data_IF_913027149374
#
_entry.id   IF_913027149374
#
_cell.length_a   1.000
_cell.length_b   1.000
_cell.length_c   1.000
_cell.angle_alpha   90.00
_cell.angle_beta   90.00
_cell.angle_gamma   90.00
#
_symmetry.space_group_name_H-M   'P 1'
#
loop_
_entity.id
_entity.type
_entity.pdbx_description
1 polymer ?
#
# COMPACT_ATOMS: atom_id res chain seq x y z
N UNK A 1 -16.99 17.13 -16.61
CA UNK A 1 -15.95 17.43 -16.85
C UNK A 1 -15.23 15.84 -16.42
N UNK A 2 -14.66 14.83 -16.93
CA UNK A 2 -13.97 13.46 -16.06
C UNK A 2 -13.22 13.67 -15.43
N UNK A 3 -13.17 13.21 -14.73
CA UNK A 3 -11.63 12.47 -13.78
C UNK A 3 -12.06 10.79 -13.67
N UNK A 4 -10.62 10.38 -14.06
CA UNK A 4 -10.82 8.67 -13.65
C UNK A 4 -10.18 8.62 -12.61
N UNK A 5 -10.49 6.99 -11.91
CA UNK A 5 -10.39 6.56 -10.96
C UNK A 5 -9.91 5.27 -11.16
N UNK A 6 -8.41 5.31 -11.23
CA UNK A 6 -7.88 3.39 -11.61
C UNK A 6 -7.43 3.32 -10.47
N UNK A 7 -7.84 1.86 -9.89
CA UNK A 7 -7.58 1.06 -8.86
C UNK A 7 -7.81 -0.27 -8.40
N UNK A 8 -7.61 -0.45 -7.71
CA UNK A 8 -7.69 -2.38 -7.38
C UNK A 8 -9.10 -2.72 -7.06
N UNK A 9 -9.65 -3.17 -8.39
CA UNK A 9 -11.31 -3.66 -7.88
C UNK A 9 -11.44 -4.71 -7.45
N UNK A 10 -10.62 -5.83 -8.33
CA UNK A 10 -10.61 -7.26 -8.43
C UNK A 10 -9.20 -7.25 -8.03
N UNK A 11 -9.07 -9.26 -7.37
CA UNK A 11 -7.68 -9.73 -7.57
C UNK A 11 -6.69 -9.74 -8.49
N UNK A 12 -5.80 -10.09 -8.44
CA UNK A 12 -4.54 -10.16 -7.31
C UNK A 12 -4.93 -8.44 -6.15
N UNK A 13 -5.36 -7.40 -6.75
CA UNK A 13 -5.21 -6.48 -5.97
C UNK A 13 -5.93 -6.21 -4.76
N UNK A 14 -5.87 -5.37 -3.41
CA UNK A 14 -6.59 -4.80 -2.53
C UNK A 14 -8.00 -4.56 -3.03
N UNK A 15 -9.05 -5.56 -3.36
CA UNK A 15 -10.57 -5.14 -3.75
C UNK A 15 -10.95 -4.29 -2.64
N UNK A 16 -10.37 -4.60 -1.52
CA UNK A 16 -11.36 -3.50 -0.36
C UNK A 16 -11.00 -2.04 -0.15
N UNK A 17 -9.13 -2.27 -0.44
CA UNK A 17 -8.77 -0.93 -0.62
C UNK A 17 -9.55 0.23 -1.56
N UNK A 18 -8.97 -0.44 -3.12
CA UNK A 18 -9.99 0.17 -4.47
C UNK A 18 -11.16 0.60 -4.00
N UNK A 19 -12.65 -0.24 -3.52
CA UNK A 19 -13.70 0.23 -3.12
C UNK A 19 -13.92 1.65 -2.12
N UNK A 20 -13.04 1.36 -1.22
CA UNK A 20 -12.55 2.75 -0.09
C UNK A 20 -12.44 3.75 -1.23
N UNK A 21 -11.40 4.18 -2.17
CA UNK A 21 -10.92 4.83 -2.87
C UNK A 21 -12.09 5.14 -3.88
N UNK A 22 -12.90 4.26 -4.02
CA UNK A 22 -13.56 5.09 -5.17
C UNK A 22 -14.86 5.56 -4.17
N UNK A 23 -15.36 5.13 -2.92
CA UNK A 23 -16.40 5.80 -2.29
C UNK A 23 -15.77 7.47 -1.91
N UNK A 24 -14.35 7.97 -1.55
CA UNK A 24 -13.83 8.81 -1.53
C UNK A 24 -14.08 9.85 -2.59
N UNK A 25 -13.39 8.84 -3.95
CA UNK A 25 -13.86 9.44 -4.85
C UNK A 25 -15.18 9.94 -5.05
N UNK A 26 -16.13 9.50 -5.05
CA UNK A 26 -17.79 9.52 -5.28
C UNK A 26 -17.74 10.66 -4.07
N UNK A 27 -17.49 10.97 -2.92
CA UNK A 27 -17.94 11.65 -1.86
C UNK A 27 -17.58 13.14 -2.48
N UNK A 28 -15.89 13.17 -3.03
CA UNK A 28 -15.45 14.69 -3.13
C UNK A 28 -16.46 15.20 -4.36
N UNK A 29 -16.30 14.29 -5.57
CA UNK A 29 -17.16 15.02 -6.71
C UNK A 29 -18.47 15.17 -6.29
N UNK A 30 -18.97 14.73 -5.60
CA UNK A 30 -20.79 14.82 -4.77
C UNK A 30 -20.63 16.58 -3.95
N UNK A 31 -19.25 16.82 -3.28
CA UNK A 31 -19.71 17.73 -2.71
C UNK A 31 -18.93 19.14 -3.29
N UNK A 32 -17.88 18.86 -4.52
CA UNK A 32 -17.47 20.03 -5.78
C UNK A 32 -18.66 20.28 -6.24
N UNK A 33 -19.61 19.26 -7.00
CA UNK A 33 -20.83 19.33 -8.03
C UNK A 33 -22.06 19.87 -6.84
N UNK A 34 -22.01 19.82 -5.38
CA UNK A 34 -23.01 20.29 -4.99
C UNK A 34 -22.62 21.85 -4.49
N UNK A 35 -21.26 22.67 -4.47
CA UNK A 35 -21.04 23.47 -4.77
C UNK A 35 -20.80 24.36 -5.63
N UNK A 36 -21.43 24.24 -6.63
CA UNK A 36 -21.55 24.69 -7.67
C UNK A 36 -20.66 23.88 -9.77
N UNK A 37 -19.81 23.10 -8.79
CA UNK A 37 -19.00 22.52 -9.64
C UNK A 37 -17.83 23.66 -10.00
N UNK A 38 -17.28 22.97 -10.87
CA UNK A 38 -15.96 23.43 -11.57
C UNK A 38 -15.63 24.61 -12.45
N UNK A 39 -14.63 25.64 -12.52
CA UNK A 39 -14.87 26.92 -13.34
C UNK A 39 -16.12 27.39 -13.79
N UNK A 40 -17.23 28.01 -13.38
CA UNK A 40 -18.75 28.05 -13.81
C UNK A 40 -19.62 27.15 -14.23
N UNK A 41 -19.51 26.13 -13.32
CA UNK A 41 -20.79 25.13 -13.17
C UNK A 41 -20.44 23.74 -13.57
N UNK A 42 -18.85 23.17 -13.87
CA UNK A 42 -18.52 22.34 -14.75
C UNK A 42 -18.61 20.94 -13.51
N UNK A 43 -19.58 20.47 -13.89
CA UNK A 43 -19.90 18.98 -12.94
C UNK A 43 -18.56 17.91 -13.24
N UNK A 44 -18.45 17.61 -11.91
CA UNK A 44 -17.35 16.44 -11.89
C UNK A 44 -18.23 14.77 -12.42
N UNK A 45 -17.85 14.62 -13.47
CA UNK A 45 -18.04 12.97 -12.94
C UNK A 45 -16.85 12.02 -13.81
N UNK A 46 -17.18 10.78 -12.77
CA UNK A 46 -15.97 10.10 -12.47
C UNK A 46 -16.39 8.96 -13.61
N UNK A 47 -15.26 8.72 -14.04
CA UNK A 47 -15.18 6.90 -15.09
C UNK A 47 -14.05 6.39 -14.00
N UNK A 48 -14.37 5.10 -13.86
CA UNK A 48 -14.09 4.31 -13.02
C UNK A 48 -13.39 3.15 -13.84
N UNK A 49 -11.87 2.83 -13.55
CA UNK A 49 -11.13 1.39 -14.43
C UNK A 49 -10.50 0.61 -13.38
N UNK A 50 -10.88 -0.60 -13.29
CA UNK A 50 -9.94 -1.81 -12.52
C UNK A 50 -8.88 -2.29 -12.93
N UNK A 51 -7.61 -2.00 -12.43
CA UNK A 51 -6.11 -2.13 -12.43
C UNK A 51 -5.98 -3.37 -11.53
N UNK A 52 -6.97 -3.81 -11.52
CA UNK A 52 -6.26 -5.70 -10.25
C UNK A 52 -5.32 -5.33 -9.77
N UNK A 53 -4.48 -4.57 -9.24
CA UNK A 53 -3.52 -4.36 -8.50
C UNK A 53 -2.37 -4.98 -9.92
N UNK A 54 -2.67 -4.69 -11.07
CA UNK A 54 -1.57 -5.32 -12.12
C UNK A 54 -0.88 -4.64 -12.22
N UNK A 55 0.73 -4.24 -13.46
CA UNK A 55 0.84 -3.60 -14.38
C UNK A 55 0.60 -3.05 -15.52
N UNK A 56 -0.32 -4.20 -16.00
CA UNK A 56 -0.76 -4.65 -17.60
C UNK A 56 -2.16 -3.86 -17.51
N UNK A 57 -2.73 -4.35 -16.33
CA UNK A 57 -4.46 -3.84 -16.68
C UNK A 57 -4.32 -2.48 -15.86
N UNK A 58 -3.73 -1.82 -15.26
CA UNK A 58 -3.30 -0.26 -14.41
C UNK A 58 -2.65 0.38 -16.11
N UNK A 59 -1.58 0.27 -16.87
CA UNK A 59 -1.69 0.91 -18.12
C UNK A 59 -2.57 0.47 -19.03
N UNK A 60 -3.32 -0.63 -19.21
CA UNK A 60 -4.52 -0.59 -20.37
C UNK A 60 -5.35 0.23 -19.78
N UNK A 61 -6.07 0.36 -18.34
CA UNK A 61 -6.98 1.49 -17.64
C UNK A 61 -6.30 2.61 -18.32
N UNK A 62 -5.21 3.13 -17.63
CA UNK A 62 -5.28 4.23 -17.78
C UNK A 62 -5.06 5.15 -19.34
N UNK A 63 -4.80 4.30 -20.08
CA UNK A 63 -4.53 4.72 -21.91
C UNK A 63 -6.16 5.04 -21.92
N UNK A 64 -6.73 3.90 -21.95
CA UNK A 64 -8.32 3.73 -22.28
C UNK A 64 -9.10 5.14 -21.03
N UNK A 65 -8.39 5.60 -20.13
CA UNK A 65 -9.21 6.67 -19.39
C UNK A 65 -8.55 7.98 -19.91
N UNK A 66 -7.25 7.87 -20.51
CA UNK A 66 -6.70 9.27 -20.88
C UNK A 66 -7.48 9.59 -22.41
N UNK A 67 -7.34 8.67 -23.26
CA UNK A 67 -7.70 8.33 -24.46
C UNK A 67 -9.63 8.43 -25.12
N UNK A 68 -9.71 7.13 -24.86
CA UNK A 68 -11.25 7.47 -24.79
C UNK A 68 -12.28 7.88 -23.99
N UNK A 69 -11.85 7.83 -22.78
CA UNK A 69 -12.62 9.01 -21.93
C UNK A 69 -12.07 10.32 -21.76
N UNK A 70 -11.25 10.64 -22.02
CA UNK A 70 -10.42 11.68 -21.96
C UNK A 70 -10.65 12.51 -20.88
N UNK A 71 -10.31 11.70 -19.75
CA UNK A 71 -10.25 11.98 -18.34
C UNK A 71 -9.35 13.44 -18.16
N UNK A 72 -9.33 14.43 -17.62
CA UNK A 72 -8.37 15.30 -17.42
C UNK A 72 -6.94 15.21 -16.06
N UNK A 73 -7.71 13.79 -15.55
CA UNK A 73 -6.74 13.50 -14.64
C UNK A 73 -7.05 12.30 -14.20
N UNK A 74 -6.64 11.56 -13.79
CA UNK A 74 -6.57 9.83 -12.72
C UNK A 74 -5.85 10.39 -11.21
N UNK A 75 -7.01 9.39 -10.51
CA UNK A 75 -6.67 9.40 -9.41
C UNK A 75 -6.98 7.90 -8.83
N UNK A 76 -6.15 8.06 -7.29
CA UNK A 76 -6.89 6.64 -6.58
C UNK A 76 -5.91 5.38 -6.77
N UNK A 77 -4.62 5.88 -7.60
CA UNK A 77 -3.70 4.93 -7.46
C UNK A 77 -3.04 4.30 -6.20
N UNK A 78 -2.94 3.15 -6.33
CA UNK A 78 -2.94 2.25 -4.71
C UNK A 78 -1.40 1.40 -4.95
N UNK A 79 -1.15 0.80 -6.25
CA UNK A 79 -0.15 -0.29 -6.19
C UNK A 79 1.26 0.43 -6.51
N UNK A 80 2.34 0.23 -5.62
CA UNK A 80 3.46 0.65 -6.45
C UNK A 80 4.03 0.52 -7.87
N UNK A 81 3.95 -0.91 -7.93
CA UNK A 81 4.05 -1.08 -9.63
C UNK A 81 3.59 -1.12 -10.73
N UNK A 82 2.01 -0.92 -10.10
CA UNK A 82 0.98 -0.22 -11.00
C UNK A 82 1.68 1.64 -11.11
N UNK A 83 1.38 2.38 -10.25
CA UNK A 83 1.72 3.25 -10.17
C UNK A 83 3.25 3.41 -11.19
N UNK A 84 3.76 2.76 -11.17
CA UNK A 84 5.64 2.89 -12.16
C UNK A 84 5.22 2.56 -13.23
N UNK A 85 4.25 1.22 -13.76
CA UNK A 85 4.07 1.77 -15.04
C UNK A 85 3.10 2.40 -15.73
N UNK A 86 2.17 2.92 -14.94
CA UNK A 86 1.43 4.50 -15.22
C UNK A 86 1.91 5.65 -15.54
N UNK A 87 3.03 6.30 -14.61
CA UNK A 87 3.74 7.63 -14.48
C UNK A 87 4.39 7.76 -16.14
N UNK A 88 4.97 6.60 -17.12
CA UNK A 88 5.45 6.79 -18.70
C UNK A 88 4.47 7.24 -19.37
N UNK A 89 3.38 6.34 -19.09
CA UNK A 89 1.67 7.25 -19.83
C UNK A 89 1.31 8.52 -19.45
N UNK A 90 1.66 9.00 -18.02
CA UNK A 90 1.21 10.38 -18.04
C UNK A 90 1.58 11.09 -18.43
N UNK A 91 3.31 11.18 -18.23
CA UNK A 91 3.71 11.93 -19.02
C UNK A 91 3.36 11.85 -20.65
N UNK A 92 3.39 10.59 -21.35
CA UNK A 92 2.97 10.75 -22.70
C UNK A 92 2.02 11.34 -23.01
N UNK A 93 0.94 11.13 -21.79
CA UNK A 93 -0.59 11.57 -22.58
C UNK A 93 -0.70 13.06 -21.97
N UNK A 94 0.32 13.31 -21.16
CA UNK A 94 0.33 14.45 -20.47
C UNK A 94 -1.40 15.34 -19.53
N UNK A 95 -1.90 13.58 -19.41
CA UNK A 95 -2.60 13.33 -18.25
C UNK A 95 -2.49 13.71 -16.51
N UNK A 96 -2.40 14.04 -15.81
CA UNK A 96 -1.93 13.77 -14.50
C UNK A 96 -2.02 12.64 -13.63
N UNK A 97 -1.64 12.24 -13.08
CA UNK A 97 -2.02 10.96 -11.85
C UNK A 97 -1.49 11.34 -10.86
N UNK A 98 -2.44 10.90 -9.61
CA UNK A 98 -2.16 10.88 -8.40
C UNK A 98 -2.49 9.40 -8.02
N UNK A 99 -1.06 9.12 -7.31
CA UNK A 99 -1.01 8.15 -6.07
C UNK A 99 -2.02 8.62 -4.72
N UNK A 100 -2.82 7.78 -4.52
CA UNK A 100 -3.20 7.80 -3.25
C UNK A 100 -2.75 7.11 -1.82
N UNK A 101 -2.36 5.71 -2.39
CA UNK A 101 -1.53 4.68 -1.36
C UNK A 101 -0.36 4.51 -1.64
N UNK A 102 0.25 4.56 -3.29
CA UNK A 102 1.48 3.89 -3.64
C UNK A 102 2.84 4.87 -2.94
N UNK A 103 3.16 4.05 -2.42
CA UNK A 103 4.66 4.77 -1.30
C UNK A 103 5.65 4.62 -1.54
N UNK A 104 6.02 3.64 -2.73
CA UNK A 104 7.49 3.05 -2.82
C UNK A 104 8.26 5.07 -3.10
N UNK A 105 9.13 5.16 -3.09
CA UNK A 105 10.44 6.15 -2.55
C UNK A 105 10.33 6.61 -3.98
N UNK A 106 10.81 5.33 -5.32
CA UNK A 106 10.91 5.97 -6.80
C UNK A 106 9.48 6.65 -7.54
N UNK A 107 8.51 6.54 -7.00
CA UNK A 107 7.66 7.10 -7.76
C UNK A 107 7.40 8.95 -7.61
N UNK A 108 7.74 9.81 -6.91
CA UNK A 108 8.21 10.86 -7.02
C UNK A 108 9.26 11.39 -7.22
N UNK A 109 10.31 10.82 -7.13
CA UNK A 109 11.98 10.85 -7.01
C UNK A 109 12.54 11.11 -8.22
N UNK A 110 11.86 10.87 -9.54
CA UNK A 110 12.04 10.73 -10.95
C UNK A 110 11.25 12.44 -11.24
N UNK A 111 10.94 13.65 -10.22
CA UNK A 111 10.42 14.93 -10.26
C UNK A 111 9.36 14.93 -12.19
N UNK A 112 8.69 14.05 -12.02
CA UNK A 112 7.81 13.85 -13.39
C UNK A 112 7.11 15.13 -13.03
N UNK A 113 6.46 15.59 -14.45
CA UNK A 113 5.19 16.41 -14.09
C UNK A 113 4.16 16.27 -14.09
N UNK A 114 3.39 15.08 -14.21
CA UNK A 114 2.16 14.67 -14.57
C UNK A 114 2.20 13.72 -13.11
N UNK A 115 3.01 13.38 -12.51
CA UNK A 115 2.78 12.62 -11.36
C UNK A 115 2.85 12.95 -10.33
N UNK A 116 1.43 12.34 -9.36
CA UNK A 116 1.80 13.43 -7.89
C UNK A 116 1.47 12.35 -7.00
N UNK A 117 1.48 12.78 -5.39
CA UNK A 117 1.32 11.39 -4.70
C UNK A 117 0.94 12.54 -3.33
N UNK A 118 -0.40 12.03 -2.54
CA UNK A 118 -0.93 12.28 -1.45
C UNK A 118 -0.50 11.80 -0.41
N UNK A 119 0.19 10.60 -0.76
CA UNK A 119 0.55 9.37 0.56
C UNK A 119 1.99 9.63 1.26
N UNK A 120 1.89 9.09 2.06
CA UNK A 120 3.39 9.40 2.71
C UNK A 120 4.77 8.36 2.21
N UNK A 121 5.49 8.09 1.98
CA UNK A 121 6.75 7.75 0.96
C UNK A 121 7.14 6.54 2.36
N UNK A 122 7.72 5.69 1.47
CA UNK A 122 8.52 4.83 2.44
C UNK A 122 9.69 5.29 3.39
N UNK A 123 10.77 5.71 3.04
CA UNK A 123 11.68 6.21 3.53
C UNK A 123 11.15 7.33 5.10
N UNK A 124 10.55 7.47 5.03
CA UNK A 124 9.39 8.32 6.04
C UNK A 124 9.04 7.52 7.13
N UNK A 125 8.16 6.13 6.59
CA UNK A 125 7.92 5.41 7.10
C UNK A 125 8.76 4.73 8.22
N UNK A 126 9.82 4.41 7.30
CA UNK A 126 10.86 3.26 7.57
C UNK A 126 11.55 4.36 8.44
N UNK A 127 11.62 4.93 9.14
CA UNK A 127 12.64 5.91 9.57
C UNK A 127 11.36 5.82 10.96
N UNK A 128 10.07 6.80 10.98
CA UNK A 128 9.30 6.10 11.82
C UNK A 128 9.13 4.90 12.89
N UNK A 129 9.10 3.57 11.78
CA UNK A 129 9.06 2.36 12.50
C UNK A 129 10.54 1.86 13.29
N UNK A 130 11.40 2.62 12.83
CA UNK A 130 12.89 2.18 13.27
C UNK A 130 12.94 2.84 14.39
N UNK A 131 12.72 4.24 14.75
CA UNK A 131 12.15 5.33 15.93
C UNK A 131 11.26 4.43 16.89
N UNK A 132 10.33 3.82 16.39
CA UNK A 132 9.57 3.15 17.49
C UNK A 132 10.00 1.74 18.05
N UNK A 133 10.66 1.33 16.81
CA UNK A 133 11.44 0.16 17.29
C UNK A 133 12.58 0.44 18.64
N UNK A 134 13.20 1.48 18.09
CA UNK A 134 13.84 2.12 19.40
C UNK A 134 13.76 2.53 20.48
N UNK A 135 12.63 2.81 20.12
CA UNK A 135 12.47 3.50 21.64
C UNK A 135 11.51 2.47 22.83
N UNK A 136 10.83 1.55 21.63
CA UNK A 136 10.21 0.06 22.80
C UNK A 136 11.35 -0.64 23.55
N UNK A 137 12.93 -0.95 22.49
CA UNK A 137 13.97 -1.57 22.98
C UNK A 137 13.90 -2.38 22.45
N UNK A 138 12.83 -2.76 21.16
CA UNK A 138 13.31 -3.94 20.11
C UNK A 138 14.66 -3.52 19.51
N UNK A 139 14.91 -5.07 19.75
CA UNK A 139 16.76 -5.25 19.01
C UNK A 139 16.28 -6.13 18.00
N UNK A 140 15.69 -7.21 17.66
CA UNK A 140 15.61 -7.99 16.77
C UNK A 140 14.29 -8.06 16.09
N UNK A 141 14.41 -6.79 14.84
CA UNK A 141 12.65 -6.62 14.15
C UNK A 141 13.00 -7.83 12.48
N UNK A 142 11.94 -8.58 12.54
CA UNK A 142 11.61 -8.93 11.20
C UNK A 142 10.24 -8.02 10.70
N UNK A 143 10.63 -7.59 9.24
CA UNK A 143 10.10 -7.88 8.12
C UNK A 143 9.52 -8.37 7.03
N UNK A 144 8.41 -8.43 6.58
CA UNK A 144 7.81 -9.62 5.90
C UNK A 144 6.83 -8.89 4.95
N UNK A 145 7.28 -8.64 3.56
CA UNK A 145 6.87 -8.45 2.23
C UNK A 145 7.02 -9.09 1.19
N UNK A 146 5.46 -8.45 0.48
CA UNK A 146 5.86 -9.25 -1.28
C UNK A 146 6.50 -8.97 -2.02
N UNK A 147 6.57 -9.50 -3.40
CA UNK A 147 7.90 -9.25 -4.70
C UNK A 147 7.36 -8.28 -5.24
N UNK A 148 6.97 -7.02 -4.74
CA UNK A 148 6.54 -5.94 -5.85
C UNK A 148 7.50 -4.62 -5.36
N UNK A 149 7.33 -3.83 -6.28
CA UNK A 149 8.10 -2.48 -5.78
C UNK A 149 8.25 -1.82 -5.17
N UNK A 150 6.63 -2.19 -4.35
CA UNK A 150 6.08 -1.64 -3.07
C UNK A 150 7.33 -2.54 -1.41
N UNK A 151 7.09 -3.90 -2.02
CA UNK A 151 7.86 -5.12 -1.17
C UNK A 151 9.09 -4.52 -0.89
N UNK A 152 9.75 -4.53 -2.09
CA UNK A 152 11.49 -4.95 -2.22
C UNK A 152 11.80 -3.23 -1.83
N UNK A 153 11.28 -1.97 -2.13
CA UNK A 153 11.19 -0.79 -1.87
C UNK A 153 11.05 -0.61 -0.29
N UNK A 154 10.50 -1.65 0.25
CA UNK A 154 10.09 -1.28 1.82
C UNK A 154 11.24 -2.12 2.16
N UNK A 155 11.75 -3.16 2.18
CA UNK A 155 12.89 -4.06 2.70
C UNK A 155 14.04 -3.34 2.53
N UNK A 156 14.30 -2.23 1.41
CA UNK A 156 15.47 -1.85 1.14
C UNK A 156 15.66 -0.68 2.03
N UNK A 157 13.93 0.90 2.03
CA UNK A 157 14.27 1.66 3.04
C UNK A 157 14.49 1.49 4.53
N UNK A 158 13.92 -0.05 5.00
CA UNK A 158 13.93 -0.45 5.92
C UNK A 158 15.40 -0.36 6.72
N UNK A 159 16.21 -1.50 5.83
CA UNK A 159 17.36 -1.69 5.85
C UNK A 159 18.19 -0.70 5.97
N UNK A 160 17.97 0.47 4.92
CA UNK A 160 18.84 2.10 5.73
C UNK A 160 18.16 2.46 6.84
N UNK A 161 16.98 2.85 7.00
CA UNK A 161 16.98 3.48 8.25
C UNK A 161 17.28 2.61 9.48
N UNK A 162 17.63 1.58 9.52
CA UNK A 162 18.03 1.17 10.72
C UNK A 162 19.36 0.49 10.85
N UNK A 163 20.22 0.90 9.39
CA UNK A 163 21.92 1.14 9.78
C UNK A 163 21.87 2.55 10.25
N UNK A 164 20.99 3.86 9.90
CA UNK A 164 21.35 4.61 10.13
C UNK A 164 21.01 5.23 11.65
N UNK A 165 19.04 5.14 12.26
CA UNK A 165 18.81 5.52 12.84
C UNK A 165 19.02 4.37 14.54
N UNK A 166 19.40 3.51 14.09
CA UNK A 166 19.49 1.95 15.21
C UNK A 166 20.77 1.27 15.01
N UNK A 167 21.78 1.73 14.77
CA UNK A 167 22.80 0.67 14.83
C UNK A 167 22.88 0.01 16.07
N UNK A 168 23.33 -1.32 15.65
CA UNK A 168 23.49 -2.39 16.64
C UNK A 168 22.24 -3.44 16.65
N UNK A 169 20.95 -2.88 16.11
CA UNK A 169 19.90 -4.00 16.10
C UNK A 169 20.34 -4.48 14.81
N UNK A 170 19.25 -6.11 14.93
CA UNK A 170 18.79 -6.86 13.66
C UNK A 170 17.83 -6.62 13.19
N UNK A 171 18.22 -6.92 11.63
CA UNK A 171 16.54 -7.14 10.78
C UNK A 171 16.76 -8.04 10.10
N UNK A 172 16.08 -8.88 10.10
CA UNK A 172 15.40 -10.05 9.36
C UNK A 172 14.24 -9.67 8.10
N UNK A 173 14.91 -9.94 7.44
CA UNK A 173 13.96 -9.43 5.78
C UNK A 173 13.22 -10.51 4.87
N UNK A 174 12.10 -11.28 4.80
CA UNK A 174 11.69 -11.90 4.06
C UNK A 174 10.52 -11.33 3.10
N UNK A 175 11.19 -11.96 1.59
CA UNK A 175 10.29 -11.36 0.49
C UNK A 175 9.59 -12.43 -0.14
N UNK A 176 7.77 -12.51 -0.09
CA UNK A 176 7.69 -13.44 -0.55
C UNK A 176 6.62 -13.38 -1.78
N UNK A 177 6.34 -14.59 -2.66
CA UNK A 177 5.64 -14.23 -3.87
C UNK A 177 4.60 -13.75 -3.26
N UNK A 178 3.47 -12.69 -4.21
CA UNK A 178 2.23 -12.07 -4.22
C UNK A 178 1.41 -12.77 -4.36
N UNK A 179 1.45 -13.93 -4.85
CA UNK A 179 0.50 -15.43 -5.09
C UNK A 179 0.61 -16.85 -3.73
N UNK A 180 1.30 -16.46 -3.05
CA UNK A 180 1.63 -17.02 -1.69
C UNK A 180 -0.10 -17.10 -1.28
N UNK A 181 -0.43 -18.67 -0.65
CA UNK A 181 -1.40 -19.25 -0.21
C UNK A 181 -1.10 -19.84 1.54
N UNK A 182 0.31 -19.99 1.20
CA UNK A 182 1.10 -20.40 3.01
C UNK A 182 2.36 -19.54 2.77
N UNK A 183 1.99 -18.78 4.30
CA UNK A 183 3.72 -18.28 4.89
C UNK A 183 4.40 -18.94 6.28
N UNK A 184 3.80 -20.45 6.51
CA UNK A 184 3.91 -20.99 8.05
C UNK A 184 5.67 -21.19 7.72
N UNK A 185 6.26 -21.58 6.35
CA UNK A 185 7.59 -21.86 6.42
C UNK A 185 8.19 -20.24 7.02
N UNK A 186 7.82 -19.56 6.03
CA UNK A 186 8.52 -17.93 6.33
C UNK A 186 8.71 -17.69 7.89
N UNK A 187 7.25 -17.67 8.28
CA UNK A 187 7.02 -17.15 10.28
C UNK A 187 7.47 -18.63 10.77
N UNK A 188 7.71 -19.79 10.25
CA UNK A 188 8.82 -20.53 11.39
C UNK A 188 10.22 -20.15 11.91
N UNK A 189 10.63 -19.54 10.27
CA UNK A 189 11.67 -18.72 10.29
C UNK A 189 12.32 -18.14 11.15
N UNK A 190 10.69 -17.04 10.72
CA UNK A 190 11.18 -15.65 11.62
C UNK A 190 10.97 -15.89 13.79
N UNK A 191 10.32 -16.49 13.50
CA UNK A 191 9.81 -17.10 14.75
C UNK A 191 11.50 -17.61 15.64
N UNK A 192 12.24 -19.09 14.81
CA UNK A 192 13.23 -19.46 15.33
C UNK A 192 14.26 -18.61 15.32
N UNK A 193 14.20 -17.66 14.97
CA UNK A 193 14.90 -16.37 14.65
C UNK A 193 14.80 -15.72 16.56
N UNK A 194 13.56 -15.90 16.73
CA UNK A 194 13.21 -14.96 18.36
C UNK A 194 12.82 -13.47 17.92
N UNK A 195 12.36 -12.78 17.24
CA UNK A 195 12.51 -11.07 16.94
C UNK A 195 11.78 -10.77 18.27
N UNK A 196 11.55 -9.70 18.38
CA UNK A 196 11.33 -8.57 19.41
C UNK A 196 9.90 -8.22 18.64
N UNK A 197 9.74 -8.44 17.66
CA UNK A 197 8.93 -7.03 16.89
C UNK A 197 8.59 -7.57 15.08
N UNK A 198 7.65 -7.87 14.95
CA UNK A 198 7.12 -8.29 13.76
C UNK A 198 6.68 -7.26 12.67
N UNK A 199 7.27 -6.86 11.97
CA UNK A 199 6.22 -5.95 10.48
C UNK A 199 5.96 -6.65 9.44
N UNK A 200 4.56 -6.64 9.67
CA UNK A 200 3.51 -6.90 8.09
C UNK A 200 3.62 -5.97 7.44
N UNK A 201 4.17 -5.75 6.24
CA UNK A 201 3.95 -5.36 5.29
C UNK A 201 3.34 -6.34 4.44
N UNK A 202 2.88 -6.90 4.13
CA UNK A 202 1.69 -7.84 3.15
C UNK A 202 0.41 -6.80 2.55
N UNK A 203 -0.17 -6.87 1.33
CA UNK A 203 -1.21 -6.05 1.16
C UNK A 203 -2.31 -6.73 0.94
N UNK A 204 -3.90 -6.73 1.16
CA UNK A 204 -4.77 -7.21 0.98
C UNK A 204 -4.90 -9.03 1.21
N UNK A 205 -5.03 -9.89 0.73
CA UNK A 205 -4.79 -10.99 1.37
C UNK A 205 -3.51 -11.82 1.73
N UNK A 206 -2.40 -11.42 1.51
CA UNK A 206 -1.22 -11.82 2.42
C UNK A 206 -1.44 -10.93 3.29
N UNK A 207 -1.77 -9.87 3.51
CA UNK A 207 -1.88 -9.51 5.23
C UNK A 207 -2.62 -9.80 6.17
N UNK A 208 -3.49 -10.36 5.89
CA UNK A 208 -4.62 -11.47 6.60
C UNK A 208 -3.50 -12.85 6.79
N UNK A 209 -3.30 -13.68 6.04
CA UNK A 209 -2.80 -14.32 5.69
C UNK A 209 -1.49 -14.22 7.30
N UNK A 210 -0.41 -13.14 6.60
CA UNK A 210 0.46 -13.14 7.74
C UNK A 210 0.16 -13.12 9.51
N UNK A 211 -0.96 -12.41 9.29
CA UNK A 211 -1.63 -12.17 11.17
C UNK A 211 -2.04 -13.63 11.48
N UNK A 212 -3.03 -14.10 10.45
CA UNK A 212 -2.87 -15.79 11.07
C UNK A 212 -2.50 -16.50 10.85
N UNK A 213 -1.30 -16.50 9.92
CA UNK A 213 -0.49 -18.00 10.44
C UNK A 213 0.53 -17.49 11.39
N UNK A 214 0.89 -16.25 11.74
CA UNK A 214 1.44 -15.84 13.11
C UNK A 214 1.21 -16.75 14.19
N UNK A 215 0.06 -16.13 14.28
CA UNK A 215 -1.17 -16.64 15.32
C UNK A 215 -0.43 -17.99 15.09
N UNK A 216 -0.97 -18.85 14.16
CA UNK A 216 -1.04 -20.46 14.29
C UNK A 216 0.07 -21.03 14.62
N UNK A 217 1.28 -20.32 14.10
CA UNK A 217 2.23 -20.88 14.70
C UNK A 217 3.28 -20.66 16.02
N UNK A 218 2.50 -19.52 16.75
CA UNK A 218 2.56 -19.29 18.13
C UNK A 218 3.69 -17.90 18.15
N UNK A 219 3.43 -17.49 17.26
CA UNK A 219 4.67 -16.12 16.96
C UNK A 219 4.02 -14.98 18.08
N UNK A 220 2.64 -14.85 17.67
CA UNK A 220 2.06 -14.46 18.27
C UNK A 220 1.56 -14.84 19.51
N UNK A 221 0.50 -14.55 20.97
CA UNK A 221 0.83 -13.37 21.33
C UNK A 221 2.40 -12.53 21.55
N UNK A 222 3.29 -13.50 21.75
CA UNK A 222 4.86 -13.17 22.32
C UNK A 222 5.45 -11.77 21.79
N UNK A 223 5.34 -11.98 20.22
CA UNK A 223 5.76 -11.04 19.73
C UNK A 223 4.75 -9.93 18.95
N UNK A 224 4.76 -8.59 19.02
CA UNK A 224 3.85 -7.65 18.62
C UNK A 224 4.14 -7.29 17.33
N UNK A 225 3.02 -7.78 16.61
CA UNK A 225 3.23 -6.84 15.54
C UNK A 225 2.57 -5.59 14.54
N UNK A 226 3.62 -5.27 13.81
CA UNK A 226 3.08 -3.71 13.44
C UNK A 226 2.37 -3.77 11.78
N UNK A 227 1.47 -3.53 11.16
CA UNK A 227 1.10 -3.63 10.02
C UNK A 227 0.98 -2.27 9.24
N UNK A 228 1.61 -2.45 7.99
CA UNK A 228 1.77 -1.51 7.37
C UNK A 228 0.79 -0.10 6.75
N UNK A 229 -0.38 -0.58 7.34
CA UNK A 229 -1.70 -0.02 7.03
C UNK A 229 -2.94 -0.07 8.03
N UNK A 230 -3.68 0.99 8.05
CA UNK A 230 -5.05 0.99 8.85
C UNK A 230 -5.57 -0.42 9.01
N UNK A 231 -4.95 -1.73 8.83
CA UNK A 231 -6.25 -2.87 8.88
C UNK A 231 -7.49 -2.73 9.75
N UNK A 232 -6.43 -3.01 11.02
CA UNK A 232 -7.41 -3.09 12.27
C UNK A 232 -8.17 -1.84 12.37
N UNK A 233 -8.61 -0.83 12.01
CA UNK A 233 -9.43 -0.23 11.41
C UNK A 233 -10.74 -0.43 10.62
N UNK A 234 -10.73 -1.20 10.03
CA UNK A 234 -11.82 -1.47 8.88
C UNK A 234 -12.32 -3.43 9.88
N UNK A 235 -13.63 -3.25 9.37
CA UNK A 235 -14.59 -4.52 9.82
C UNK A 235 -14.29 -5.93 9.11
N UNK A 236 -13.42 -5.70 8.39
CA UNK A 236 -13.61 -6.85 7.20
C UNK A 236 -11.78 -7.42 8.26
N UNK A 237 -11.24 -6.59 8.39
CA UNK A 237 -9.97 -7.51 9.59
C UNK A 237 -10.60 -8.21 10.77
N UNK A 238 -11.37 -7.48 11.20
CA UNK A 238 -11.68 -8.17 13.08
C UNK A 238 -12.74 -9.97 12.19
N UNK A 239 -13.60 -9.62 10.66
CA UNK A 239 -14.00 -10.58 10.54
C UNK A 239 -13.21 -11.78 9.80
N UNK A 240 -11.97 -11.29 9.24
CA UNK A 240 -11.32 -12.41 8.87
C UNK A 240 -10.39 -12.57 9.70
N UNK A 241 -9.97 -12.18 11.11
CA UNK A 241 -9.42 -12.87 12.18
C UNK A 241 -9.19 -12.84 13.67
N UNK A 242 -10.43 -12.20 13.95
CA UNK A 242 -11.23 -12.38 14.71
C UNK A 242 -9.82 -12.11 16.41
N UNK A 243 -10.13 -13.12 17.49
CA UNK A 243 -9.00 -12.99 18.49
C UNK A 243 -7.61 -12.77 17.69
N UNK A 244 -7.52 -13.78 16.63
CA UNK A 244 -5.83 -13.64 16.24
C UNK A 244 -5.18 -12.09 15.20
N UNK A 245 -6.59 -11.27 15.55
CA UNK A 245 -5.91 -10.12 14.85
C UNK A 245 -5.74 -9.23 16.33
N UNK A 246 -5.64 -9.23 17.65
CA UNK A 246 -5.67 -8.48 18.81
C UNK A 246 -4.22 -8.35 19.38
N UNK A 247 -3.14 -8.59 18.42
CA UNK A 247 -1.76 -8.31 18.76
C UNK A 247 -1.19 -7.58 17.65
N UNK A 248 -1.88 -7.36 16.59
CA UNK A 248 -1.58 -6.23 15.88
C UNK A 248 -1.72 -4.46 15.91
N UNK A 249 -0.92 -4.45 15.70
CA UNK A 249 -1.01 -2.31 15.59
C UNK A 249 -0.68 -1.79 14.52
N UNK A 250 -1.05 -0.51 14.50
CA UNK A 250 -0.52 -0.12 13.06
C UNK A 250 0.07 1.64 13.49
N UNK A 251 0.74 1.88 12.53
CA UNK A 251 1.08 3.37 13.15
C UNK A 251 1.14 3.80 11.53
N UNK A 252 0.25 5.06 11.16
CA UNK A 252 0.08 5.92 10.26
C UNK A 252 0.41 7.21 10.40
#
# INVERSE_FOLDING_TARGET
MKIGVLTPLSPPGDASAGQFIVRGAKMGAEDVNARGGVLGGRKIELVIEDDSGTPEKGAAGFRKLATQDQAVAVVGQFHSSVMTAVQALAEQFKVPVFSTQASARQITEKHLNFTFRTHVIDPDRCQMWTRWAKERGFKRAALITENTDYGVGLVDETKKAFASLYPGAELKTIIFDRAVVDLTPQLLEIKNWKPDVLFNGGIGTPMYLIAKQAWDVGLTPSVPTLISYDAPSRPEYWKNLGEKGNFASFIV
#
